data_IF_570434172789
#
_entry.id   IF_570434172789
#
_cell.length_a   1.000
_cell.length_b   1.000
_cell.length_c   1.000
_cell.angle_alpha   90.00
_cell.angle_beta   90.00
_cell.angle_gamma   90.00
#
_symmetry.space_group_name_H-M   'P 1'
#
loop_
_entity.id
_entity.type
_entity.pdbx_description
1 polymer ?
#
# COMPACT_ATOMS: atom_id res chain seq x y z
N UNK A 1 24.79 1.88 18.26
CA UNK A 1 24.42 3.52 18.49
C UNK A 1 25.30 4.59 17.30
N UNK A 2 24.54 4.84 16.70
CA UNK A 2 25.10 6.34 15.53
C UNK A 2 24.64 7.29 16.39
N UNK A 3 26.10 8.07 16.07
CA UNK A 3 26.38 9.55 17.53
C UNK A 3 25.86 10.35 16.06
N UNK A 4 24.91 11.42 16.18
CA UNK A 4 24.22 12.31 15.80
C UNK A 4 25.53 13.31 15.79
N UNK A 5 26.20 13.71 14.37
CA UNK A 5 26.94 15.13 14.16
C UNK A 5 26.12 16.40 13.84
N UNK A 6 26.22 17.23 15.22
CA UNK A 6 25.57 18.75 14.87
C UNK A 6 26.34 19.89 13.72
N UNK A 7 25.91 20.29 13.27
CA UNK A 7 26.90 21.89 13.23
C UNK A 7 26.62 22.53 14.05
N UNK A 8 27.42 23.48 13.23
CA UNK A 8 27.64 24.90 13.94
C UNK A 8 26.96 25.85 15.14
N UNK A 9 25.62 25.61 14.32
CA UNK A 9 24.55 26.32 14.57
C UNK A 9 23.46 25.12 15.96
N UNK A 10 23.84 23.80 15.95
CA UNK A 10 23.27 22.72 16.31
C UNK A 10 21.99 22.20 15.71
N UNK A 11 22.39 22.09 14.70
CA UNK A 11 21.23 21.26 13.64
C UNK A 11 21.97 20.08 12.99
N UNK A 12 20.99 19.32 12.85
CA UNK A 12 21.82 18.07 12.21
C UNK A 12 22.57 18.77 10.94
N UNK A 13 23.56 17.91 10.80
CA UNK A 13 24.33 17.96 9.39
C UNK A 13 23.16 17.42 8.02
N UNK A 14 24.15 17.91 6.76
CA UNK A 14 23.20 17.09 5.55
C UNK A 14 23.40 15.61 5.30
N UNK A 15 24.64 15.03 6.13
CA UNK A 15 24.62 14.17 5.92
C UNK A 15 23.42 12.99 6.96
N UNK A 16 23.56 13.90 8.01
CA UNK A 16 22.50 13.25 9.26
C UNK A 16 21.33 12.88 8.60
N UNK A 17 21.18 14.12 7.79
CA UNK A 17 19.55 14.22 7.40
C UNK A 17 19.61 12.96 6.06
N UNK A 18 20.12 12.87 5.41
CA UNK A 18 20.15 12.25 4.43
C UNK A 18 20.40 10.92 4.80
N UNK A 19 21.05 10.33 5.81
CA UNK A 19 21.09 8.95 6.07
C UNK A 19 19.73 8.96 6.87
N UNK A 20 19.54 9.73 7.85
CA UNK A 20 18.05 9.31 7.88
C UNK A 20 16.82 9.33 7.51
N UNK A 21 16.69 9.86 6.57
CA UNK A 21 15.92 9.50 5.27
C UNK A 21 15.76 8.59 4.27
N UNK A 22 17.19 7.68 4.48
CA UNK A 22 17.49 6.53 3.45
C UNK A 22 16.75 5.26 4.71
N UNK A 23 16.97 5.60 6.30
CA UNK A 23 17.13 4.47 7.06
C UNK A 23 15.21 4.61 7.05
N UNK A 24 14.62 5.76 7.32
CA UNK A 24 13.38 5.97 7.33
C UNK A 24 12.42 5.28 6.47
N UNK A 25 13.27 5.68 4.87
CA UNK A 25 12.21 4.95 3.85
C UNK A 25 12.64 3.63 3.25
N UNK A 26 13.39 2.91 3.89
CA UNK A 26 13.65 1.73 4.02
C UNK A 26 13.02 0.68 4.93
N UNK A 27 13.04 1.40 6.58
CA UNK A 27 12.34 0.96 7.37
C UNK A 27 10.16 0.73 6.95
N UNK A 28 10.29 2.27 5.88
CA UNK A 28 8.81 2.02 5.52
C UNK A 28 8.28 1.16 4.34
N UNK A 29 9.65 0.57 3.43
CA UNK A 29 9.25 -0.15 2.71
C UNK A 29 9.76 -1.55 3.41
N UNK A 30 10.06 -2.18 4.52
CA UNK A 30 9.80 -3.42 5.09
C UNK A 30 8.52 -3.66 5.79
N UNK A 31 7.82 -2.34 5.56
CA UNK A 31 6.63 -2.79 6.27
C UNK A 31 5.06 -3.79 5.45
N UNK A 32 4.69 -4.25 6.48
CA UNK A 32 4.10 -5.64 6.19
C UNK A 32 3.16 -5.64 5.43
N UNK A 33 2.61 -4.57 4.97
CA UNK A 33 1.48 -4.04 3.92
C UNK A 33 2.14 -2.12 3.42
N UNK A 34 2.86 -2.48 2.70
CA UNK A 34 3.75 -1.30 2.18
C UNK A 34 3.99 -1.65 0.87
N UNK A 35 4.88 -1.11 0.04
CA UNK A 35 4.76 -1.05 -1.48
C UNK A 35 5.77 -2.59 -1.65
N UNK A 36 6.60 -2.79 -0.77
CA UNK A 36 7.23 -4.42 -1.45
C UNK A 36 6.29 -5.50 -1.03
N UNK A 37 5.17 -5.01 -0.29
CA UNK A 37 4.05 -6.27 -0.30
C UNK A 37 2.86 -6.58 -1.18
N UNK A 38 3.03 -5.62 -1.94
CA UNK A 38 2.26 -5.69 -3.54
C UNK A 38 2.60 -6.81 -4.20
N UNK A 39 1.47 -7.66 -4.64
CA UNK A 39 1.50 -9.29 -4.46
C UNK A 39 0.77 -9.08 -6.01
N UNK A 40 -0.32 -8.35 -6.16
CA UNK A 40 -1.31 -8.49 -7.43
C UNK A 40 -2.36 -7.09 -7.55
N UNK A 41 -2.79 -6.91 -8.57
CA UNK A 41 -3.62 -5.99 -8.78
C UNK A 41 -5.03 -6.73 -10.09
N UNK A 42 -6.06 -6.70 -9.47
CA UNK A 42 -7.41 -7.57 -10.68
C UNK A 42 -8.29 -6.33 -10.54
N UNK A 43 -8.80 -5.89 -12.18
CA UNK A 43 -9.84 -5.35 -12.94
C UNK A 43 -11.10 -5.95 -11.67
N UNK A 44 -11.89 -5.22 -11.66
CA UNK A 44 -13.21 -5.84 -11.30
C UNK A 44 -14.29 -5.12 -12.47
N UNK A 45 -14.50 -6.23 -12.82
CA UNK A 45 -16.26 -5.53 -13.85
C UNK A 45 -17.30 -5.74 -13.54
N UNK A 46 -17.87 -4.87 -14.37
CA UNK A 46 -19.36 -5.33 -14.10
C UNK A 46 -20.45 -6.57 -13.88
N UNK A 47 -19.68 -7.31 -14.51
CA UNK A 47 -20.03 -9.13 -14.19
C UNK A 47 -19.53 -9.37 -13.20
N UNK A 48 -20.66 -10.73 -12.25
CA UNK A 48 -19.62 -10.93 -11.11
C UNK A 48 -18.46 -12.11 -11.72
N UNK A 49 -17.46 -12.32 -10.86
CA UNK A 49 -16.78 -12.83 -11.34
C UNK A 49 -15.62 -12.86 -9.75
N UNK A 50 -14.96 -14.52 -9.73
CA UNK A 50 -14.47 -14.84 -9.01
C UNK A 50 -12.57 -14.35 -9.77
N UNK A 51 -11.88 -13.78 -8.53
CA UNK A 51 -10.45 -13.13 -8.90
C UNK A 51 -10.00 -13.93 -8.15
N UNK A 52 -9.51 -14.50 -8.59
CA UNK A 52 -7.98 -15.51 -7.96
C UNK A 52 -6.53 -14.37 -8.02
N UNK A 53 -6.21 -14.97 -6.65
CA UNK A 53 -6.47 -15.73 -5.40
C UNK A 53 -7.48 -14.76 -3.91
N UNK A 54 -8.03 -14.19 -4.20
CA UNK A 54 -9.08 -13.54 -3.45
C UNK A 54 -10.46 -14.54 -3.76
N UNK A 55 -10.97 -14.36 -2.24
CA UNK A 55 -12.08 -15.09 -2.16
C UNK A 55 -13.47 -14.85 -2.33
N UNK A 56 -14.70 -15.16 -2.34
CA UNK A 56 -15.90 -14.39 -3.31
C UNK A 56 -15.68 -14.59 -4.26
N UNK A 57 -17.25 -14.03 -4.65
CA UNK A 57 -17.31 -13.10 -6.38
C UNK A 57 -17.54 -11.77 -6.30
N UNK A 58 -16.69 -10.87 -6.91
CA UNK A 58 -16.64 -9.73 -6.87
C UNK A 58 -17.35 -9.27 -8.17
N UNK A 59 -17.81 -7.47 -7.98
CA UNK A 59 -18.42 -7.38 -9.49
C UNK A 59 -18.22 -5.58 -8.57
N UNK A 60 -18.96 -4.84 -9.77
CA UNK A 60 -19.02 -3.22 -10.19
C UNK A 60 -21.03 -3.18 -10.20
N UNK A 61 -21.34 -2.37 -9.24
CA UNK A 61 -22.20 -1.45 -9.35
C UNK A 61 -22.63 -0.47 -9.21
N UNK A 62 -23.26 0.67 -9.83
CA UNK A 62 -23.61 1.80 -9.84
C UNK A 62 -21.96 2.38 -9.66
N UNK A 63 -21.58 2.93 -8.21
CA UNK A 63 -20.27 3.82 -7.51
C UNK A 63 -19.49 3.22 -6.45
N UNK A 64 -20.32 1.44 -6.69
CA UNK A 64 -19.57 0.34 -5.92
C UNK A 64 -18.89 -0.80 -6.14
N UNK A 65 -17.80 -1.31 -5.32
CA UNK A 65 -17.87 -2.49 -5.45
C UNK A 65 -18.47 -3.64 -4.81
N UNK A 66 -18.94 -4.37 -5.17
CA UNK A 66 -19.69 -5.52 -4.83
C UNK A 66 -18.86 -6.63 -4.12
N UNK A 67 -18.47 -7.71 -3.50
CA UNK A 67 -18.60 -8.93 -2.94
C UNK A 67 -19.31 -9.96 -2.60
N UNK A 68 -19.72 -11.17 -2.74
CA UNK A 68 -20.31 -11.92 -2.13
C UNK A 68 -19.28 -13.05 -1.56
N UNK A 69 -19.38 -13.58 -0.57
CA UNK A 69 -18.85 -14.86 -0.12
C UNK A 69 -19.17 -15.22 1.29
N UNK A 70 -19.08 -17.07 1.44
CA UNK A 70 -19.76 -17.62 2.42
C UNK A 70 -18.69 -17.68 3.56
N UNK A 71 -19.13 -17.63 5.00
CA UNK A 71 -18.20 -17.66 5.99
C UNK A 71 -16.71 -18.61 5.84
N UNK A 72 -17.13 -20.09 5.07
CA UNK A 72 -16.04 -20.61 4.87
C UNK A 72 -15.13 -20.52 4.15
N UNK A 73 -15.02 -19.30 2.74
CA UNK A 73 -14.27 -18.71 1.83
C UNK A 73 -13.24 -18.02 2.70
N UNK A 74 -13.42 -17.46 4.17
CA UNK A 74 -12.30 -16.60 5.12
C UNK A 74 -11.98 -15.55 4.14
N UNK A 75 -12.94 -14.78 3.90
CA UNK A 75 -12.70 -13.14 3.51
C UNK A 75 -13.37 -12.17 4.83
N UNK A 76 -12.60 -11.80 5.55
CA UNK A 76 -12.53 -10.81 6.60
C UNK A 76 -13.15 -9.00 6.03
N UNK A 77 -14.29 -9.16 6.21
CA UNK A 77 -14.10 -7.49 6.02
C UNK A 77 -13.61 -6.34 7.18
N UNK A 78 -12.85 -5.33 6.67
CA UNK A 78 -12.47 -3.86 7.71
C UNK A 78 -13.00 -3.28 7.52
N UNK A 79 -13.42 -2.81 8.96
CA UNK A 79 -14.33 -1.66 9.44
C UNK A 79 -13.46 -0.67 9.01
N UNK A 80 -13.85 0.96 9.29
CA UNK A 80 -12.86 2.20 9.40
C UNK A 80 -11.34 1.93 10.37
N UNK A 81 -12.03 1.31 11.53
CA UNK A 81 -11.06 1.11 13.19
C UNK A 81 -10.32 0.26 13.01
N UNK A 82 -10.41 -0.35 11.60
CA UNK A 82 -9.54 -1.89 11.89
C UNK A 82 -10.11 -2.99 12.18
N UNK A 83 -11.25 -3.23 12.70
CA UNK A 83 -12.06 -4.64 12.72
C UNK A 83 -11.98 -5.31 12.24
N UNK A 84 -11.96 -6.51 11.88
CA UNK A 84 -12.49 -7.64 10.45
C UNK A 84 -13.59 -8.31 11.39
N UNK A 85 -14.79 -8.58 10.44
CA UNK A 85 -16.04 -9.47 10.23
C UNK A 85 -15.63 -10.29 9.23
N UNK A 86 -15.92 -11.74 9.46
CA UNK A 86 -15.83 -12.89 8.51
C UNK A 86 -16.94 -12.28 7.80
N UNK A 87 -17.19 -12.52 6.29
CA UNK A 87 -18.18 -12.37 5.54
C UNK A 87 -19.02 -13.43 5.24
N UNK A 88 -20.46 -13.44 5.82
CA UNK A 88 -21.06 -14.63 5.26
C UNK A 88 -22.12 -14.15 4.55
N UNK A 89 -22.27 -13.70 3.18
CA UNK A 89 -23.41 -13.20 2.44
C UNK A 89 -22.99 -11.77 1.40
N UNK A 90 -23.24 -10.82 1.36
CA UNK A 90 -22.70 -9.88 0.26
C UNK A 90 -22.57 -8.88 0.91
N UNK A 91 -21.49 -7.69 0.61
CA UNK A 91 -21.72 -6.50 1.19
C UNK A 91 -20.61 -5.76 -0.01
N UNK A 92 -20.90 -4.57 0.22
CA UNK A 92 -20.43 -2.90 -1.29
C UNK A 92 -19.53 -2.12 -0.66
N UNK A 93 -19.15 -1.36 -1.01
CA UNK A 93 -18.23 -0.18 -0.71
C UNK A 93 -17.99 0.95 -2.08
N UNK A 94 -18.38 2.30 -1.72
CA UNK A 94 -18.31 3.00 -2.42
C UNK A 94 -17.10 4.23 -2.52
N UNK A 95 -16.25 4.31 -3.23
CA UNK A 95 -14.88 4.52 -3.16
C UNK A 95 -15.08 5.87 -3.91
N UNK A 96 -14.22 6.67 -3.55
CA UNK A 96 -13.93 7.91 -3.83
C UNK A 96 -12.46 7.94 -5.01
N UNK A 97 -12.81 8.82 -6.10
CA UNK A 97 -11.15 9.03 -6.70
C UNK A 97 -9.76 8.68 -6.11
N UNK A 98 -10.22 9.59 -4.74
CA UNK A 98 -8.88 9.88 -3.85
C UNK A 98 -8.19 9.20 -3.22
N UNK A 99 -7.43 7.84 -3.84
CA UNK A 99 -6.59 6.85 -2.75
C UNK A 99 -7.59 5.51 -2.95
N UNK A 100 -6.64 4.54 -2.38
CA UNK A 100 -7.51 3.25 -2.24
C UNK A 100 -7.79 2.79 -0.75
N UNK A 101 -9.05 1.96 -0.40
CA UNK A 101 -9.67 2.09 0.76
C UNK A 101 -9.06 0.32 1.15
N UNK A 102 -8.77 0.00 2.37
CA UNK A 102 -8.47 -1.38 2.64
C UNK A 102 -9.71 -2.03 3.36
N UNK A 103 -10.30 -2.98 2.35
CA UNK A 103 -11.67 -3.45 2.16
C UNK A 103 -12.01 -4.98 3.23
N UNK A 104 -10.73 -5.37 2.96
CA UNK A 104 -10.77 -7.32 2.92
C UNK A 104 -9.49 -7.71 3.78
N UNK A 105 -9.56 -8.51 4.42
CA UNK A 105 -7.82 -9.53 4.51
C UNK A 105 -8.53 -10.89 4.51
N UNK A 106 -7.39 -11.58 4.13
CA UNK A 106 -7.67 -13.30 3.65
C UNK A 106 -6.48 -13.95 4.00
N UNK A 107 -6.53 -15.41 4.64
CA UNK A 107 -5.27 -16.03 4.37
C UNK A 107 -4.80 -16.01 5.84
N UNK A 108 -2.69 -15.48 5.50
CA UNK A 108 -1.82 -15.27 6.12
C UNK A 108 -1.74 -14.07 5.98
N UNK A 109 -3.10 -13.06 6.24
CA UNK A 109 -2.68 -11.69 6.28
C UNK A 109 -2.92 -10.72 5.47
N UNK A 110 -3.14 -11.33 3.93
CA UNK A 110 -3.05 -10.58 2.88
C UNK A 110 -4.59 -9.50 2.59
N UNK A 111 -3.91 -8.67 2.82
CA UNK A 111 -4.91 -7.23 2.58
C UNK A 111 -5.17 -7.00 1.16
N UNK A 112 -6.78 -7.00 0.68
CA UNK A 112 -7.43 -6.40 -0.25
C UNK A 112 -7.74 -5.14 -0.39
N UNK A 113 -7.26 -4.18 -1.07
CA UNK A 113 -7.16 -2.23 -1.58
C UNK A 113 -8.31 -2.62 -2.19
N UNK A 114 -9.14 -1.80 -2.19
CA UNK A 114 -9.80 -1.38 -2.99
C UNK A 114 -9.97 -0.23 -3.67
N UNK A 115 -9.52 0.32 -5.06
CA UNK A 115 -9.27 1.20 -5.94
C UNK A 115 -10.07 1.77 -7.37
N UNK A 116 -10.54 3.09 -7.15
CA UNK A 116 -11.36 3.51 -8.34
C UNK A 116 -10.26 4.54 -9.04
N UNK A 117 -9.62 4.13 -10.22
CA UNK A 117 -8.83 5.34 -11.03
C UNK A 117 -9.29 5.21 -12.67
N UNK A 118 -9.40 5.99 -13.09
CA UNK A 118 -10.02 6.95 -14.24
C UNK A 118 -11.40 6.09 -14.39
N UNK A 119 -12.23 6.11 -13.53
CA UNK A 119 -13.02 5.52 -13.64
C UNK A 119 -13.60 4.20 -13.76
N UNK A 120 -12.31 3.65 -13.30
CA UNK A 120 -12.22 1.84 -13.11
C UNK A 120 -11.78 1.38 -11.97
N UNK A 121 -12.56 0.44 -12.01
CA UNK A 121 -12.76 -0.20 -9.76
C UNK A 121 -11.26 -1.56 -10.16
N UNK A 122 -10.65 -1.55 -9.26
CA UNK A 122 -9.75 -2.68 -9.48
C UNK A 122 -9.19 -3.12 -7.85
N UNK A 123 -8.64 -4.78 -7.46
CA UNK A 123 -8.38 -4.50 -6.37
C UNK A 123 -6.88 -4.93 -6.13
N UNK A 124 -5.79 -4.18 -5.30
CA UNK A 124 -5.08 -4.65 -5.10
C UNK A 124 -4.37 -5.26 -3.71
N UNK A 125 -3.51 -6.35 -4.26
CA UNK A 125 -3.25 -7.17 -3.06
C UNK A 125 -1.89 -6.73 -2.25
N UNK A 126 -1.95 -7.01 -0.98
CA UNK A 126 -0.84 -6.59 -0.18
C UNK A 126 -0.57 -7.99 0.58
N UNK A 127 0.67 -8.84 -0.04
CA UNK A 127 0.95 -9.60 0.98
C UNK A 127 2.02 -9.67 2.06
N UNK A 128 1.87 -10.01 2.89
CA UNK A 128 3.10 -9.57 3.87
C UNK A 128 4.42 -10.40 3.56
N UNK A 129 3.91 -12.17 3.12
CA UNK A 129 5.19 -12.70 2.82
C UNK A 129 5.73 -12.31 1.43
N UNK A 130 5.25 -11.60 0.72
CA UNK A 130 5.54 -11.24 -0.92
C UNK A 130 7.12 -11.61 -0.97
N UNK A 131 8.12 -12.26 -1.88
CA UNK A 131 9.04 -12.51 -2.27
C UNK A 131 9.96 -11.01 -2.22
N UNK A 132 9.74 -9.79 -3.02
CA UNK A 132 10.04 -8.87 -2.98
C UNK A 132 10.44 -8.27 -1.93
N UNK A 133 8.95 -7.95 -0.79
CA UNK A 133 9.53 -7.57 0.58
C UNK A 133 10.03 -8.39 1.50
N UNK A 134 10.07 -9.58 1.51
CA UNK A 134 10.48 -11.12 2.59
C UNK A 134 12.37 -10.82 2.56
N UNK A 135 12.61 -10.90 0.65
CA UNK A 135 13.96 -10.86 0.32
C UNK A 135 14.52 -9.29 0.23
N UNK A 136 14.20 -8.24 0.86
CA UNK A 136 14.70 -7.03 0.39
C UNK A 136 15.87 -6.89 1.16
N UNK A 137 16.74 -6.76 1.14
CA UNK A 137 17.85 -6.43 1.89
C UNK A 137 18.63 -4.66 1.69
N UNK A 138 17.34 -3.95 0.92
CA UNK A 138 17.76 -2.52 0.91
C UNK A 138 18.24 -1.99 -0.44
N UNK A 139 17.85 -0.53 -0.83
CA UNK A 139 17.87 0.21 -1.98
C UNK A 139 19.25 0.32 -2.03
N UNK A 140 19.86 0.12 -2.96
CA UNK A 140 21.51 0.57 -3.78
C UNK A 140 21.39 1.97 -3.93
N UNK A 141 22.14 2.48 -3.29
CA UNK A 141 22.14 3.92 -3.66
C UNK A 141 24.04 3.61 -3.95
N UNK A 142 24.38 5.34 -4.30
CA UNK A 142 25.67 5.82 -4.20
C UNK A 142 25.64 6.26 -2.99
N UNK A 143 27.19 6.67 -2.22
CA UNK A 143 27.48 7.68 -1.54
C UNK A 143 27.13 8.86 -1.45
N UNK A 144 26.76 9.42 0.08
CA UNK A 144 26.67 10.94 -0.44
C UNK A 144 27.87 11.47 -0.71
N UNK A 145 27.14 12.81 -0.97
CA UNK A 145 28.27 13.61 -1.94
C UNK A 145 27.21 15.03 -1.91
N UNK A 146 27.50 15.70 -1.25
CA UNK A 146 27.19 17.34 -1.00
C UNK A 146 26.90 17.78 -2.46
N UNK A 147 28.06 17.50 -3.47
CA UNK A 147 27.68 18.06 -4.94
C UNK A 147 26.40 18.28 -5.50
N UNK A 148 25.75 16.52 -5.06
CA UNK A 148 24.86 16.39 -5.72
C UNK A 148 23.82 17.14 -5.17
N UNK A 149 23.34 18.34 -4.50
CA UNK A 149 22.65 19.08 -3.87
C UNK A 149 22.33 20.16 -5.36
N UNK A 150 21.52 20.56 -5.96
CA UNK A 150 21.15 21.58 -6.92
C UNK A 150 20.19 22.59 -6.65
N UNK A 151 20.46 23.57 -6.10
CA UNK A 151 19.40 25.00 -6.17
C UNK A 151 18.61 24.52 -7.05
N UNK A 152 17.27 24.68 -6.99
CA UNK A 152 16.14 24.97 -7.85
C UNK A 152 15.81 25.97 -7.37
N UNK A 153 14.69 25.95 -8.27
CA UNK A 153 13.59 27.37 -8.31
C UNK A 153 12.05 26.74 -9.05
N UNK A 154 11.05 26.43 -8.09
CA UNK A 154 10.37 25.98 -8.26
C UNK A 154 9.40 27.12 -9.03
N UNK A 155 8.80 26.86 -10.08
CA UNK A 155 7.86 27.33 -10.98
C UNK A 155 6.38 26.86 -11.01
N UNK A 156 5.55 27.36 -10.48
CA UNK A 156 4.25 27.17 -10.49
C UNK A 156 3.50 26.73 -11.82
N UNK A 157 2.83 25.72 -12.29
CA UNK A 157 2.33 25.57 -13.79
C UNK A 157 1.10 26.36 -13.40
N UNK A 158 0.70 27.20 -14.57
CA UNK A 158 -0.42 28.57 -14.90
C UNK A 158 -1.65 27.26 -14.99
#
# INVERSE_FOLDING_TARGET
MSTQVLDAAGSLTQLDRWSAFRTSREDGLRQSHDWLSVAGFLWVSDEPAVLAPVPGTWWVSGDAVHVRAAAADGLEILAADGTATVLDGETSLSLGEAGGQRLARFGDDVLVEALLRGGYYALRLRDPQAPARTSFDGVPTFDYDPTWRIPVRFEPYE
#
